data_IF_436684217341
#
_entry.id   IF_436684217341
#
_cell.length_a   1.000
_cell.length_b   1.000
_cell.length_c   1.000
_cell.angle_alpha   90.00
_cell.angle_beta   90.00
_cell.angle_gamma   90.00
#
_symmetry.space_group_name_H-M   'P 1'
#
loop_
_entity.id
_entity.type
_entity.pdbx_description
1 polymer ?
#
# COMPACT_ATOMS: atom_id res chain seq x y z
N UNK A 1 -8.29 -14.99 -5.46
CA UNK A 1 -7.26 -13.97 -5.88
C UNK A 1 -6.02 -13.74 -4.72
N UNK A 2 -4.68 -13.81 -5.15
CA UNK A 2 -3.88 -13.19 -4.12
C UNK A 2 -3.66 -12.40 -3.45
N UNK A 3 -3.34 -12.05 -2.03
CA UNK A 3 -3.18 -10.63 -1.82
C UNK A 3 -1.83 -9.56 -2.54
N UNK A 4 -0.91 -10.11 -2.68
CA UNK A 4 0.10 -9.59 -3.80
C UNK A 4 -0.82 -9.02 -4.97
N UNK A 5 -1.28 -9.59 -5.58
CA UNK A 5 -2.04 -9.91 -7.17
C UNK A 5 -3.47 -8.40 -6.66
N UNK A 6 -3.68 -8.42 -5.49
CA UNK A 6 -4.86 -7.27 -5.28
C UNK A 6 -4.26 -5.96 -5.15
N UNK A 7 -2.98 -6.28 -4.43
CA UNK A 7 -1.88 -4.95 -3.86
C UNK A 7 -1.74 -4.23 -5.66
N UNK A 8 -1.05 -5.50 -6.30
CA UNK A 8 -0.29 -4.98 -7.34
C UNK A 8 -1.49 -4.32 -8.91
N UNK A 9 -2.82 -4.99 -8.62
CA UNK A 9 -3.92 -4.45 -9.17
C UNK A 9 -4.45 -2.92 -8.50
N UNK A 10 -4.24 -2.79 -7.60
CA UNK A 10 -4.80 -1.27 -6.83
C UNK A 10 -3.85 -0.26 -7.45
N UNK A 11 -2.47 -0.54 -7.13
CA UNK A 11 -1.30 0.36 -7.05
C UNK A 11 -1.43 0.28 -8.82
N UNK A 12 -1.37 -0.33 -9.79
CA UNK A 12 -1.56 -0.27 -11.21
C UNK A 12 -2.41 0.26 -11.53
N UNK A 13 -3.93 0.24 -10.83
CA UNK A 13 -4.93 0.97 -11.68
C UNK A 13 -4.98 2.59 -10.64
N UNK A 14 -4.37 2.66 -9.35
CA UNK A 14 -3.65 4.28 -9.02
C UNK A 14 -2.82 4.65 -10.34
N UNK A 15 -2.21 4.42 -11.02
CA UNK A 15 -0.89 4.66 -12.05
C UNK A 15 -1.53 5.38 -13.48
N UNK A 16 -2.62 4.27 -13.83
CA UNK A 16 -3.01 4.58 -14.65
C UNK A 16 -4.68 5.27 -14.90
N UNK A 17 -4.42 5.99 -13.63
CA UNK A 17 -5.83 6.70 -13.11
C UNK A 17 -5.28 7.96 -12.35
N UNK A 18 -3.74 8.31 -12.59
CA UNK A 18 -3.64 9.61 -11.78
C UNK A 18 -3.43 10.53 -12.87
N UNK A 19 -3.90 11.45 -12.16
CA UNK A 19 -4.55 12.94 -12.82
C UNK A 19 -2.95 13.87 -13.12
N UNK A 20 -2.03 13.57 -12.36
CA UNK A 20 -0.31 13.85 -12.82
C UNK A 20 -0.36 13.22 -14.67
N UNK A 21 -0.76 12.22 -14.86
CA UNK A 21 -0.57 11.01 -16.00
C UNK A 21 0.65 10.36 -15.83
N UNK A 22 0.35 9.14 -16.49
CA UNK A 22 1.62 7.76 -16.35
C UNK A 22 2.67 8.44 -16.39
N UNK A 23 3.04 9.44 -17.92
CA UNK A 23 4.47 9.91 -17.59
C UNK A 23 4.99 10.92 -16.44
N UNK A 24 4.56 11.33 -15.58
CA UNK A 24 5.10 11.90 -14.33
C UNK A 24 5.01 10.53 -13.34
N UNK A 25 4.42 9.85 -13.12
CA UNK A 25 4.62 8.73 -12.31
C UNK A 25 5.56 7.81 -12.57
N UNK A 26 6.17 7.70 -13.83
CA UNK A 26 7.14 7.00 -14.32
C UNK A 26 8.26 7.54 -14.20
N UNK A 27 8.33 9.21 -14.31
CA UNK A 27 9.85 9.76 -13.83
C UNK A 27 9.88 9.78 -12.42
N UNK A 28 9.30 10.07 -11.68
CA UNK A 28 9.12 9.53 -10.20
C UNK A 28 9.50 8.51 -9.99
N UNK A 29 8.90 7.17 -10.13
CA UNK A 29 9.48 6.00 -9.67
C UNK A 29 11.17 5.86 -10.42
N UNK A 30 11.51 6.56 -11.39
CA UNK A 30 12.70 6.23 -12.18
C UNK A 30 13.46 6.76 -10.72
N UNK A 31 13.38 8.28 -10.52
CA UNK A 31 13.93 9.12 -9.84
C UNK A 31 14.36 8.48 -8.41
N UNK A 32 13.11 7.36 -7.85
CA UNK A 32 13.69 6.85 -6.50
C UNK A 32 14.31 5.79 -6.46
N UNK A 33 14.53 5.05 -8.31
CA UNK A 33 15.61 3.72 -8.67
C UNK A 33 16.77 4.28 -8.85
N UNK A 34 17.21 5.10 -9.46
CA UNK A 34 18.47 6.27 -9.35
C UNK A 34 18.74 6.54 -7.95
N UNK A 35 17.96 6.40 -7.00
CA UNK A 35 18.26 7.02 -5.37
C UNK A 35 18.41 5.72 -4.72
N UNK A 36 18.03 4.56 -5.00
CA UNK A 36 18.42 3.18 -4.47
C UNK A 36 19.59 3.12 -4.73
N UNK A 37 19.80 3.07 -6.19
CA UNK A 37 21.31 1.96 -6.93
C UNK A 37 22.04 3.54 -5.83
N UNK A 38 22.06 4.45 -5.87
CA UNK A 38 23.18 5.36 -4.90
C UNK A 38 23.33 5.53 -3.40
N UNK A 39 22.25 4.46 -3.01
CA UNK A 39 22.72 4.14 -1.38
C UNK A 39 23.66 2.99 -1.38
N UNK A 40 24.46 3.26 -0.11
CA UNK A 40 25.57 2.14 0.50
C UNK A 40 24.85 0.95 0.64
N UNK A 41 25.50 -0.44 0.40
CA UNK A 41 24.90 -1.73 1.11
C UNK A 41 24.23 -1.44 2.46
N UNK A 42 24.71 -0.54 3.43
CA UNK A 42 24.05 -0.19 5.13
C UNK A 42 22.89 0.15 4.75
N UNK A 43 22.82 1.19 3.70
CA UNK A 43 21.50 2.28 3.41
C UNK A 43 20.34 1.09 3.02
N UNK A 44 21.03 0.81 1.91
CA UNK A 44 19.56 -0.76 0.71
C UNK A 44 18.86 -1.38 2.08
N UNK A 45 19.76 -1.50 2.84
CA UNK A 45 18.97 -2.50 4.04
C UNK A 45 17.79 -1.86 4.47
N UNK A 46 17.76 -0.71 5.35
CA UNK A 46 16.47 0.24 5.65
C UNK A 46 15.79 0.68 4.59
N UNK A 47 16.54 0.89 3.15
CA UNK A 47 15.17 1.31 2.42
C UNK A 47 13.71 0.74 2.06
N UNK A 48 13.28 1.75 1.86
CA UNK A 48 11.44 1.17 1.23
C UNK A 48 11.11 0.33 -0.14
N UNK A 49 11.72 -0.42 -0.42
CA UNK A 49 11.48 -1.27 -1.79
C UNK A 49 10.05 -1.06 -2.32
N UNK A 50 9.77 -0.95 -1.61
CA UNK A 50 8.12 -0.88 -2.54
C UNK A 50 8.17 0.53 -2.95
N UNK A 51 8.56 1.43 -2.63
CA UNK A 51 8.82 2.50 -3.36
C UNK A 51 9.52 2.73 -4.94
N UNK A 52 9.76 1.42 -5.14
CA UNK A 52 10.28 1.37 -6.43
C UNK A 52 9.42 1.08 -7.33
N UNK A 53 8.27 0.28 -7.08
CA UNK A 53 7.21 -0.05 -8.16
C UNK A 53 5.81 0.69 -7.30
N UNK A 54 6.01 1.34 -6.42
CA UNK A 54 4.57 1.78 -5.86
C UNK A 54 5.02 3.59 -5.18
N UNK A 55 4.46 4.30 -6.03
CA UNK A 55 4.61 5.87 -6.30
C UNK A 55 3.58 6.34 -5.13
N UNK A 56 2.72 5.16 -4.24
CA UNK A 56 1.54 5.94 -3.47
C UNK A 56 2.13 5.79 -2.10
N UNK A 57 2.83 6.56 -1.29
CA UNK A 57 3.79 6.19 -0.22
C UNK A 57 2.67 5.91 0.79
N UNK A 58 1.13 6.15 0.88
CA UNK A 58 0.19 5.98 1.74
C UNK A 58 -0.79 5.08 2.00
N UNK A 59 -0.49 4.29 0.22
CA UNK A 59 -1.08 2.69 0.51
C UNK A 59 0.15 1.56 0.30
N UNK A 60 -0.35 0.76 1.48
CA UNK A 60 0.90 -0.44 1.39
C UNK A 60 -0.02 -1.69 2.14
N UNK A 61 0.84 -2.55 1.84
CA UNK A 61 0.12 -4.42 2.63
C UNK A 61 0.90 -3.57 4.21
N UNK A 62 0.26 -3.36 5.34
CA UNK A 62 0.53 -3.74 6.82
C UNK A 62 1.34 -4.95 7.26
N UNK A 63 0.51 -5.86 6.67
CA UNK A 63 0.27 -7.64 7.79
C UNK A 63 -0.25 -8.26 6.58
N UNK A 64 0.22 -9.98 6.89
CA UNK A 64 -0.11 -10.83 6.24
C UNK A 64 0.79 -11.34 4.76
N UNK A 65 0.89 -12.54 4.85
CA UNK A 65 1.36 -13.37 3.48
C UNK A 65 1.19 -12.76 2.37
N UNK A 66 1.95 -12.24 1.17
CA UNK A 66 1.35 -12.26 0.01
C UNK A 66 0.88 -13.07 -0.67
N UNK A 67 1.12 -14.45 -0.30
CA UNK A 67 0.45 -15.38 -1.03
C UNK A 67 -0.93 -15.78 -0.74
N UNK A 68 -1.64 -14.84 0.62
CA UNK A 68 -2.78 -15.43 0.89
C UNK A 68 -3.74 -15.35 -0.09
N UNK A 69 -4.50 -16.51 0.00
CA UNK A 69 -5.50 -16.29 -0.98
C UNK A 69 -7.11 -15.59 -0.51
N UNK A 70 -7.42 -14.55 -0.65
CA UNK A 70 -8.36 -13.35 -0.88
C UNK A 70 -9.72 -13.67 -1.28
N UNK A 71 -11.05 -14.02 -0.47
CA UNK A 71 -12.48 -14.64 -1.20
C UNK A 71 -13.63 -13.84 -0.18
N UNK A 72 -12.81 -12.98 0.64
CA UNK A 72 -14.07 -12.20 1.68
C UNK A 72 -12.88 -11.08 1.76
N UNK A 73 -13.74 -10.10 2.26
CA UNK A 73 -12.96 -8.58 2.63
C UNK A 73 -13.91 -7.77 3.37
N UNK A 74 -13.28 -7.67 4.70
CA UNK A 74 -13.81 -6.15 5.31
C UNK A 74 -13.31 -5.08 4.93
N UNK A 75 -14.24 -3.45 4.28
CA UNK A 75 -13.39 -2.57 4.02
C UNK A 75 -14.41 -1.51 4.68
N UNK A 76 -13.16 -0.57 5.10
CA UNK A 76 -13.82 0.51 5.70
C UNK A 76 -13.42 2.09 5.48
N UNK A 77 -13.70 2.68 6.15
CA UNK A 77 -12.66 4.71 5.58
C UNK A 77 -11.70 4.46 6.72
N UNK A 78 -11.62 4.24 8.37
CA UNK A 78 -10.97 3.57 9.31
C UNK A 78 -11.01 2.19 9.61
N UNK A 79 -10.22 1.53 10.04
CA UNK A 79 -9.99 0.66 10.18
C UNK A 79 -8.77 -0.35 10.95
N UNK A 80 -9.30 0.61 12.27
CA UNK A 80 -8.28 0.31 13.74
C UNK A 80 -8.78 -0.79 14.39
N UNK A 81 -7.98 -0.76 15.44
CA UNK A 81 -8.14 -1.94 16.63
C UNK A 81 -9.61 -2.36 16.79
N UNK A 82 -10.84 -1.71 16.95
CA UNK A 82 -11.89 -2.55 17.22
C UNK A 82 -12.65 -2.96 15.96
N UNK A 83 -12.09 -2.66 14.41
CA UNK A 83 -12.29 -3.05 13.14
C UNK A 83 -12.15 -4.57 13.04
N UNK A 84 -10.74 -5.08 13.38
CA UNK A 84 -9.64 -5.64 13.39
C UNK A 84 -10.60 -6.74 14.34
N UNK A 85 -10.89 -6.75 15.67
CA UNK A 85 -11.20 -7.38 16.37
C UNK A 85 -12.56 -7.63 16.12
N UNK A 86 -13.45 -6.64 15.20
CA UNK A 86 -14.47 -7.47 14.73
C UNK A 86 -14.41 -8.30 13.91
N UNK A 87 -13.65 -8.18 12.90
CA UNK A 87 -13.23 -9.24 11.82
C UNK A 87 -12.78 -10.25 12.48
N UNK A 88 -11.84 -10.34 13.67
CA UNK A 88 -11.64 -11.47 14.40
C UNK A 88 -12.72 -12.39 14.97
N UNK A 89 -13.84 -11.76 15.67
CA UNK A 89 -15.19 -11.95 16.01
C UNK A 89 -15.93 -12.40 15.10
N UNK A 90 -15.71 -12.13 13.90
CA UNK A 90 -17.01 -12.56 12.68
C UNK A 90 -16.24 -14.07 11.89
N UNK A 91 -15.20 -13.96 12.37
CA UNK A 91 -14.18 -15.49 11.91
C UNK A 91 -14.66 -16.10 12.90
N UNK A 92 -14.75 -16.26 14.32
CA UNK A 92 -14.67 -17.53 15.14
C UNK A 92 -16.29 -17.65 15.03
N UNK A 93 -16.74 -17.05 14.84
CA UNK A 93 -18.50 -16.69 14.36
C UNK A 93 -18.59 -17.90 12.89
N UNK A 94 -17.85 -18.07 12.41
CA UNK A 94 -17.98 -18.70 11.05
C UNK A 94 -17.86 -18.04 10.09
N UNK A 95 -18.24 -16.71 9.90
CA UNK A 95 -18.06 -15.51 8.80
C UNK A 95 -16.71 -15.39 8.72
N UNK A 96 -16.42 -16.39 7.64
CA UNK A 96 -14.86 -16.04 7.29
C UNK A 96 -14.44 -14.51 6.36
N UNK A 97 -13.78 -14.04 6.99
CA UNK A 97 -12.66 -12.51 6.46
C UNK A 97 -11.35 -12.75 6.46
N UNK A 98 -10.85 -13.02 5.25
CA UNK A 98 -9.77 -13.35 4.69
C UNK A 98 -8.79 -11.77 4.49
N UNK A 99 -9.26 -9.81 4.38
CA UNK A 99 -8.80 -9.26 4.19
C UNK A 99 -9.34 -8.25 5.13
N UNK A 100 -8.81 -7.28 6.02
CA UNK A 100 -9.55 -6.24 5.99
C UNK A 100 -8.43 -4.66 5.39
N UNK A 101 -9.25 -4.30 5.12
CA UNK A 101 -8.91 -3.35 4.02
C UNK A 101 -9.50 -1.84 4.96
N UNK A 102 -8.35 -0.81 5.02
CA UNK A 102 -8.57 0.33 5.42
C UNK A 102 -8.62 1.70 3.79
N UNK A 103 -9.37 2.77 3.74
CA UNK A 103 -9.28 3.97 3.10
C UNK A 103 -8.12 4.40 3.83
N UNK A 104 -8.13 5.34 4.98
CA UNK A 104 -6.95 5.89 5.68
C UNK A 104 -5.92 4.99 6.13
N UNK A 105 -4.85 5.68 5.63
CA UNK A 105 -3.62 5.33 5.80
C UNK A 105 -3.31 4.58 7.15
N UNK A 106 -2.69 3.96 7.74
CA UNK A 106 -2.49 3.09 8.65
C UNK A 106 -0.96 2.86 9.07
N UNK A 107 -0.37 2.45 10.16
CA UNK A 107 0.57 2.12 10.16
C UNK A 107 1.94 2.41 9.37
N UNK A 108 2.51 1.54 8.14
CA UNK A 108 3.35 1.76 7.70
C UNK A 108 3.44 3.63 6.56
N UNK A 109 1.77 3.17 6.00
CA UNK A 109 1.41 3.75 5.12
C UNK A 109 0.96 5.24 5.68
N UNK A 110 1.02 5.54 7.06
CA UNK A 110 0.60 6.60 8.21
C UNK A 110 1.71 7.43 8.71
N UNK A 111 3.05 6.65 8.59
CA UNK A 111 4.32 7.13 8.51
C UNK A 111 5.21 7.67 7.73
N UNK A 112 4.52 7.85 6.45
CA UNK A 112 5.50 8.12 4.90
C UNK A 112 3.94 9.29 4.21
N UNK A 113 2.81 9.29 5.26
CA UNK A 113 1.81 10.18 4.19
C UNK A 113 2.64 11.54 3.74
N UNK A 114 2.90 12.10 4.89
CA UNK A 114 3.52 13.23 3.96
C UNK A 114 4.29 13.71 2.63
N UNK A 115 4.81 12.36 2.37
CA UNK A 115 5.31 12.16 1.55
C UNK A 115 4.30 12.46 0.34
N UNK A 116 2.84 11.82 0.19
CA UNK A 116 2.18 12.06 -0.71
C UNK A 116 1.46 13.93 -0.78
N UNK A 117 1.59 14.15 0.24
CA UNK A 117 0.99 16.07 0.69
C UNK A 117 1.90 16.71 -0.54
N UNK A 118 3.14 16.36 -0.79
CA UNK A 118 3.94 17.02 -1.89
C UNK A 118 3.39 16.67 -3.62
N UNK A 119 2.97 15.39 -3.64
CA UNK A 119 2.40 15.18 -4.80
C UNK A 119 0.82 15.99 -5.08
N UNK A 120 0.02 16.13 -3.83
CA UNK A 120 -1.20 16.51 -4.19
C UNK A 120 -0.92 18.56 -4.92
N UNK A 121 -0.12 18.69 -4.02
CA UNK A 121 0.83 20.13 -4.39
C UNK A 121 0.89 20.61 -6.15
N UNK A 122 1.17 19.31 -6.93
CA UNK A 122 1.13 18.75 -8.41
C UNK A 122 0.11 18.60 -9.52
N UNK A 123 -1.42 18.33 -8.24
CA UNK A 123 -2.53 18.14 -9.21
C UNK A 123 -3.29 19.57 -8.79
#
# INVERSE_FOLDING_TARGET
MKLKQLYDFVISYGIKNDPRGEKEVKEQLKRQKEKYEKLSEKEKKYFDTDKLTNPYNDTRILFGDPDTEIKSVLVGIDMEMPEVLLAQMLNLQGKKIDLVLSHHPEGKGYKDFYEVMGMQADI
#
